data_IF_719908284528
#
_entry.id   IF_719908284528
#
_cell.length_a   1.000
_cell.length_b   1.000
_cell.length_c   1.000
_cell.angle_alpha   90.00
_cell.angle_beta   90.00
_cell.angle_gamma   90.00
#
_symmetry.space_group_name_H-M   'P 1'
#
loop_
_entity.id
_entity.type
_entity.pdbx_description
1 polymer ?
#
# COMPACT_ATOMS: atom_id res chain seq x y z
N UNK A 1 -32.90 -80.51 8.72
CA UNK A 1 -32.31 -79.18 9.39
C UNK A 1 -31.01 -78.85 7.56
N UNK A 2 -31.59 -78.53 6.72
CA UNK A 2 -32.71 -77.14 5.98
C UNK A 2 -31.75 -75.89 6.51
N UNK A 3 -31.23 -74.97 6.08
CA UNK A 3 -31.20 -74.75 4.36
C UNK A 3 -30.30 -73.63 4.15
N UNK A 4 -29.66 -73.78 2.86
CA UNK A 4 -29.09 -72.34 2.47
C UNK A 4 -29.66 -71.17 2.33
N UNK A 5 -29.76 -69.84 2.24
CA UNK A 5 -29.83 -68.91 2.15
C UNK A 5 -28.99 -67.95 0.97
N UNK A 6 -29.07 -67.33 0.13
CA UNK A 6 -28.48 -66.70 -1.12
C UNK A 6 -29.31 -65.05 -0.70
N UNK A 7 -28.15 -64.19 -1.20
CA UNK A 7 -28.72 -62.92 -1.74
C UNK A 7 -29.16 -62.07 -1.07
N UNK A 8 -28.75 -60.45 -0.74
CA UNK A 8 -28.74 -59.23 -2.05
C UNK A 8 -28.23 -58.12 -1.35
N UNK A 9 -27.48 -57.31 -2.43
CA UNK A 9 -27.28 -55.72 -1.84
C UNK A 9 -28.20 -54.90 -1.57
N UNK A 10 -27.53 -53.89 -1.09
CA UNK A 10 -28.69 -52.99 -0.37
C UNK A 10 -28.84 -51.14 -1.35
N UNK A 11 -29.75 -51.74 -2.09
CA UNK A 11 -30.43 -50.28 -3.06
C UNK A 11 -30.78 -49.51 -2.12
N UNK A 12 -30.10 -48.18 -1.84
CA UNK A 12 -31.24 -46.94 -1.27
C UNK A 12 -31.65 -46.17 -2.11
N UNK A 13 -33.21 -45.79 -2.02
CA UNK A 13 -34.02 -45.36 -2.69
C UNK A 13 -34.14 -43.38 -3.17
N UNK A 14 -34.25 -42.70 -3.97
CA UNK A 14 -34.36 -41.12 -4.45
C UNK A 14 -35.65 -41.53 -4.05
N UNK A 15 -36.61 -40.23 -3.60
CA UNK A 15 -37.29 -39.18 -3.72
C UNK A 15 -37.27 -37.65 -3.53
N UNK A 16 -38.33 -37.23 -3.92
CA UNK A 16 -39.01 -36.57 -5.02
C UNK A 16 -39.10 -35.11 -5.65
N UNK A 17 -39.50 -35.17 -6.56
CA UNK A 17 -39.99 -33.98 -7.25
C UNK A 17 -42.01 -34.23 -7.07
N UNK A 18 -42.60 -33.51 -7.03
CA UNK A 18 -42.62 -31.49 -7.49
C UNK A 18 -43.73 -31.15 -6.78
N UNK A 19 -43.72 -29.43 -6.77
CA UNK A 19 -45.05 -28.68 -6.38
C UNK A 19 -44.77 -27.66 -7.37
N UNK A 20 -45.44 -27.63 -8.50
CA UNK A 20 -45.72 -26.52 -9.17
C UNK A 20 -46.79 -24.89 -9.21
N UNK A 21 -45.90 -24.00 -9.15
CA UNK A 21 -47.02 -23.01 -9.75
C UNK A 21 -48.02 -22.13 -8.93
N UNK A 22 -47.52 -21.31 -8.56
CA UNK A 22 -48.81 -20.41 -8.51
C UNK A 22 -47.96 -18.68 -7.02
N UNK A 23 -48.03 -17.80 -6.82
CA UNK A 23 -48.58 -16.61 -7.75
C UNK A 23 -47.39 -15.37 -7.43
N UNK A 24 -46.78 -14.69 -8.13
CA UNK A 24 -47.07 -13.27 -8.02
C UNK A 24 -46.10 -12.39 -9.29
N UNK A 25 -46.63 -12.02 -10.23
CA UNK A 25 -46.56 -10.89 -10.94
C UNK A 25 -46.03 -10.19 -10.31
N UNK A 26 -45.00 -9.50 -9.75
CA UNK A 26 -44.85 -8.04 -8.97
C UNK A 26 -43.57 -8.22 -9.13
N UNK A 27 -42.87 -7.05 -9.58
CA UNK A 27 -41.65 -6.39 -9.81
C UNK A 27 -40.92 -6.59 -11.07
N UNK A 28 -41.35 -6.37 -12.06
CA UNK A 28 -40.84 -6.10 -13.17
C UNK A 28 -40.31 -4.34 -12.60
N UNK A 29 -39.86 -3.91 -12.38
CA UNK A 29 -38.92 -2.77 -11.92
C UNK A 29 -37.69 -3.42 -11.32
N UNK A 30 -36.62 -3.96 -11.82
CA UNK A 30 -35.49 -3.58 -11.91
C UNK A 30 -34.93 -2.53 -13.06
N UNK A 31 -35.28 -1.41 -12.96
CA UNK A 31 -34.60 -0.79 -13.76
C UNK A 31 -33.30 -0.94 -13.94
N UNK A 32 -32.68 -2.00 -15.08
CA UNK A 32 -31.31 -2.13 -15.21
C UNK A 32 -31.29 -0.68 -15.68
N UNK A 33 -30.07 -0.10 -15.39
CA UNK A 33 -29.15 0.71 -15.81
C UNK A 33 -28.62 0.26 -16.45
N UNK A 34 -28.81 -0.32 -17.49
CA UNK A 34 -27.99 -0.78 -18.84
C UNK A 34 -27.21 0.38 -18.81
N UNK A 35 -25.43 -0.07 -18.50
CA UNK A 35 -24.45 0.85 -18.96
C UNK A 35 -24.80 1.58 -20.15
N UNK A 36 -24.89 2.63 -20.17
CA UNK A 36 -24.44 3.18 -22.02
C UNK A 36 -23.52 3.19 -22.19
N UNK A 37 -23.83 1.88 -23.59
CA UNK A 37 -22.46 2.01 -24.39
C UNK A 37 -21.81 3.16 -25.03
N UNK A 38 -22.03 4.60 -24.38
CA UNK A 38 -21.47 5.87 -24.91
C UNK A 38 -20.70 6.27 -23.72
N UNK A 39 -21.02 6.23 -22.77
CA UNK A 39 -19.81 6.16 -21.65
C UNK A 39 -18.08 5.86 -22.31
N UNK A 40 -17.91 7.14 -23.21
CA UNK A 40 -16.62 6.83 -23.42
C UNK A 40 -16.23 6.71 -21.68
N UNK A 41 -14.86 5.42 -21.66
CA UNK A 41 -14.11 5.89 -21.09
C UNK A 41 -13.30 7.10 -20.86
N UNK A 42 -13.04 8.00 -20.04
CA UNK A 42 -12.23 8.67 -20.12
C UNK A 42 -10.52 8.24 -20.30
N UNK A 43 -9.98 8.57 -20.85
CA UNK A 43 -8.86 7.99 -21.44
C UNK A 43 -8.09 8.04 -19.81
N UNK A 44 -7.53 7.13 -19.47
CA UNK A 44 -6.70 6.81 -18.00
C UNK A 44 -5.69 7.67 -18.39
N UNK A 45 -5.53 8.61 -17.79
CA UNK A 45 -4.60 9.75 -18.00
C UNK A 45 -2.93 8.98 -17.04
N UNK A 46 -1.90 8.52 -17.69
CA UNK A 46 -0.85 7.85 -17.17
C UNK A 46 -0.24 8.62 -16.43
N UNK A 47 0.00 9.94 -15.97
CA UNK A 47 0.36 10.49 -14.65
C UNK A 47 -0.90 10.26 -13.99
N UNK A 48 -2.46 10.42 -13.88
CA UNK A 48 -2.82 10.78 -12.25
C UNK A 48 -2.97 8.71 -12.29
N UNK A 49 -3.03 8.25 -12.98
CA UNK A 49 -2.30 6.37 -12.98
C UNK A 49 -1.59 6.54 -11.89
N UNK A 50 -0.28 7.04 -12.28
CA UNK A 50 0.99 6.52 -11.47
C UNK A 50 1.37 7.04 -10.27
N UNK A 51 0.71 8.22 -10.02
CA UNK A 51 0.78 9.53 -8.86
C UNK A 51 -0.40 8.77 -7.81
N UNK A 52 -1.63 8.58 -8.43
CA UNK A 52 -2.43 7.84 -7.65
C UNK A 52 -2.28 6.83 -6.91
N UNK A 53 -1.95 5.99 -7.66
CA UNK A 53 -0.98 4.77 -7.17
C UNK A 53 0.06 4.62 -5.93
N UNK A 54 1.11 5.39 -5.89
CA UNK A 54 1.95 5.69 -5.61
C UNK A 54 1.80 6.20 -4.02
N UNK A 55 0.28 7.62 -4.24
CA UNK A 55 -0.11 7.76 -3.40
C UNK A 55 -0.35 6.99 -2.02
N UNK A 56 -1.60 5.91 -2.68
CA UNK A 56 -2.24 4.86 -1.86
C UNK A 56 -1.17 4.19 -1.30
N UNK A 57 -0.39 3.66 -1.54
CA UNK A 57 1.09 2.89 -1.14
C UNK A 57 1.43 3.71 -0.16
N UNK A 58 1.86 4.80 -0.21
CA UNK A 58 2.75 5.96 0.42
C UNK A 58 1.78 5.74 2.32
N UNK A 59 0.28 5.94 1.50
CA UNK A 59 -0.48 6.27 2.93
C UNK A 59 -0.30 4.89 3.26
N UNK A 60 -0.75 3.52 2.35
CA UNK A 60 -0.28 2.29 3.50
C UNK A 60 0.86 1.95 4.20
N UNK A 61 1.76 2.18 3.70
CA UNK A 61 3.19 2.36 4.62
C UNK A 61 3.51 3.19 5.43
N UNK A 62 2.86 4.66 5.42
CA UNK A 62 2.65 5.55 7.09
C UNK A 62 1.87 4.68 8.09
N UNK A 63 0.68 3.98 7.15
CA UNK A 63 0.30 3.21 8.16
C UNK A 63 0.93 2.06 8.95
N UNK A 64 1.49 1.53 8.19
CA UNK A 64 2.48 0.42 8.70
C UNK A 64 3.53 0.85 9.39
N UNK A 65 4.05 1.74 9.18
CA UNK A 65 5.33 2.42 9.56
C UNK A 65 4.58 3.20 11.00
N UNK A 66 3.78 3.46 10.85
CA UNK A 66 2.95 3.60 12.82
C UNK A 66 2.23 2.60 13.08
N UNK A 67 2.35 1.70 12.66
CA UNK A 67 1.80 0.33 13.91
C UNK A 67 3.30 0.05 14.19
N UNK A 68 4.33 -0.02 13.39
CA UNK A 68 5.37 -0.90 14.32
C UNK A 68 6.61 -0.13 14.80
N UNK A 69 6.13 1.13 14.42
CA UNK A 69 6.76 2.13 16.05
C UNK A 69 6.00 2.11 17.09
N UNK A 70 5.13 2.19 17.24
CA UNK A 70 3.92 1.99 18.39
C UNK A 70 4.18 1.08 19.37
N UNK A 71 3.94 -0.48 18.20
CA UNK A 71 4.40 -1.56 18.93
C UNK A 71 5.98 -1.83 19.34
N UNK A 72 6.98 -1.83 18.63
CA UNK A 72 8.33 -1.45 18.83
C UNK A 72 8.35 -1.12 20.19
N UNK A 73 7.80 0.91 20.21
CA UNK A 73 7.88 1.15 21.83
C UNK A 73 7.17 0.27 22.68
N UNK A 74 5.78 -0.10 22.19
CA UNK A 74 5.38 -0.98 23.34
C UNK A 74 6.34 -1.81 23.85
N UNK A 75 6.62 -3.12 22.82
CA UNK A 75 7.61 -4.08 23.86
C UNK A 75 8.84 -3.39 24.36
N UNK A 76 9.44 -2.22 24.01
CA UNK A 76 10.24 -1.74 25.28
C UNK A 76 10.03 -1.13 26.51
N UNK A 77 8.85 -0.80 26.53
CA UNK A 77 8.05 -0.16 27.69
C UNK A 77 7.90 -1.59 28.55
N UNK A 78 7.71 -3.14 27.94
CA UNK A 78 7.47 -4.09 28.81
C UNK A 78 8.76 -5.05 29.63
N UNK A 79 9.60 -4.22 28.35
CA UNK A 79 11.11 -5.01 29.29
C UNK A 79 12.00 -4.10 30.23
N UNK A 80 11.19 -2.71 30.54
CA UNK A 80 11.46 -2.34 31.46
C UNK A 80 11.03 -3.09 33.27
N UNK A 81 11.95 -2.95 33.56
CA UNK A 81 12.00 -3.75 35.10
C UNK A 81 10.56 -3.56 35.54
N UNK A 82 9.15 -4.25 35.48
CA UNK A 82 8.21 -3.53 36.70
C UNK A 82 8.16 -3.49 37.50
N UNK A 83 9.72 -3.43 38.45
CA UNK A 83 10.20 -3.25 39.81
C UNK A 83 10.45 -1.74 40.09
N UNK A 84 9.42 -1.01 40.83
CA UNK A 84 9.44 -0.42 41.95
C UNK A 84 9.75 -1.49 42.87
N UNK A 85 11.09 -2.48 42.69
CA UNK A 85 11.97 -2.34 43.97
C UNK A 85 12.38 -1.23 44.97
N UNK A 86 12.11 -1.21 46.26
CA UNK A 86 12.77 -0.08 47.16
C UNK A 86 14.17 -0.41 46.68
N UNK A 87 14.59 1.81 46.22
CA UNK A 87 15.72 1.76 45.57
C UNK A 87 16.77 1.29 47.02
N UNK A 88 17.54 1.09 47.45
CA UNK A 88 18.48 0.81 48.14
C UNK A 88 18.96 2.36 48.56
N UNK A 89 18.94 3.05 49.79
CA UNK A 89 19.19 3.97 50.29
C UNK A 89 20.77 4.23 49.98
N UNK A 90 21.28 4.90 48.61
CA UNK A 90 22.42 5.37 48.27
C UNK A 90 22.44 7.00 48.02
N UNK A 91 23.66 7.36 49.09
CA UNK A 91 23.61 8.33 49.48
C UNK A 91 23.70 9.63 47.96
N UNK A 92 23.41 10.44 47.68
CA UNK A 92 22.89 11.10 46.48
C UNK A 92 24.23 11.84 46.29
N UNK A 93 25.53 11.86 44.78
CA UNK A 93 25.97 12.72 44.64
C UNK A 93 24.73 12.94 43.68
N UNK A 94 24.85 14.27 44.21
CA UNK A 94 23.77 15.16 43.28
C UNK A 94 25.00 16.07 41.92
N UNK A 95 24.68 15.20 41.02
CA UNK A 95 24.67 16.18 39.58
C UNK A 95 23.53 17.00 39.54
N UNK A 96 23.84 18.70 38.95
CA UNK A 96 22.72 19.14 38.94
C UNK A 96 22.49 19.27 37.30
N UNK A 97 21.67 18.73 36.66
CA UNK A 97 21.22 19.02 35.00
C UNK A 97 20.89 20.35 35.30
N UNK A 98 21.02 21.17 34.31
CA UNK A 98 20.40 22.49 34.25
C UNK A 98 19.17 22.35 33.67
N UNK A 99 18.11 22.72 33.94
CA UNK A 99 16.90 22.65 33.17
C UNK A 99 17.02 22.53 32.13
N UNK A 100 16.59 21.31 31.43
CA UNK A 100 15.47 21.19 29.95
C UNK A 100 14.97 19.90 30.00
N UNK A 101 13.89 19.52 30.62
CA UNK A 101 12.82 19.14 30.20
C UNK A 101 13.05 17.22 29.93
N UNK A 102 12.79 16.83 30.44
CA UNK A 102 12.24 14.90 30.41
C UNK A 102 11.28 14.48 29.48
N UNK A 103 11.88 14.50 27.98
CA UNK A 103 11.01 14.09 26.90
C UNK A 103 10.67 12.68 27.15
N UNK A 104 10.98 12.02 27.86
CA UNK A 104 10.22 10.55 27.86
C UNK A 104 9.43 10.25 29.04
N UNK A 105 8.88 10.85 29.64
CA UNK A 105 7.38 10.29 30.63
C UNK A 105 6.27 10.80 30.16
N UNK A 106 5.91 10.50 29.02
CA UNK A 106 4.58 10.20 28.11
C UNK A 106 4.03 8.69 28.30
N UNK A 107 3.72 7.92 29.49
CA UNK A 107 2.99 6.79 29.36
C UNK A 107 1.86 6.63 28.24
N UNK A 108 2.26 6.47 26.73
CA UNK A 108 1.14 6.15 25.91
C UNK A 108 1.24 4.14 26.40
N UNK A 109 0.51 4.36 27.40
CA UNK A 109 -0.31 2.78 28.15
C UNK A 109 -0.78 2.21 26.81
N UNK A 110 -0.04 1.28 26.36
CA UNK A 110 -0.47 0.70 25.69
C UNK A 110 -2.02 -0.37 26.01
N UNK A 111 -2.97 0.60 25.09
CA UNK A 111 -3.98 0.29 26.06
C UNK A 111 -5.07 1.64 25.54
N UNK A 112 -4.72 2.72 26.02
CA UNK A 112 -5.36 3.25 24.90
C UNK A 112 -6.13 3.27 24.27
N UNK A 113 -7.88 3.73 23.82
CA UNK A 113 -8.95 3.28 23.01
C UNK A 113 -8.02 3.56 21.17
N UNK A 114 -7.93 2.18 20.82
CA UNK A 114 -7.38 2.77 19.49
C UNK A 114 -5.95 2.41 19.23
N UNK A 115 -4.88 1.84 20.31
CA UNK A 115 -3.81 1.30 20.20
C UNK A 115 -4.00 0.10 19.46
N UNK A 116 -2.99 -0.24 18.42
CA UNK A 116 -3.53 -1.87 18.04
C UNK A 116 -2.67 -2.67 18.73
N UNK A 117 -3.32 -3.93 18.75
CA UNK A 117 -2.88 -5.35 19.53
C UNK A 117 -1.49 -5.63 19.17
N UNK A 118 -0.56 -4.88 19.64
CA UNK A 118 0.90 -5.53 19.60
C UNK A 118 1.51 -6.57 19.98
N UNK A 119 0.95 -7.30 20.93
CA UNK A 119 1.21 -9.10 20.98
C UNK A 119 0.97 -9.40 20.01
N UNK A 120 -0.65 -9.89 19.50
CA UNK A 120 -1.43 -10.29 18.49
C UNK A 120 -0.70 -10.19 17.18
N UNK A 121 -0.29 -8.57 16.74
CA UNK A 121 0.65 -8.54 15.38
C UNK A 121 2.06 -9.11 15.56
N UNK A 122 2.20 -9.00 16.70
CA UNK A 122 4.00 -9.36 16.32
C UNK A 122 3.95 -10.70 17.42
N UNK A 123 3.23 -11.87 17.20
CA UNK A 123 3.70 -12.70 17.98
C UNK A 123 5.04 -13.35 18.66
N UNK A 124 6.21 -13.22 17.98
CA UNK A 124 7.36 -13.33 17.78
C UNK A 124 7.99 -11.76 19.27
N UNK A 125 7.71 -11.13 19.33
CA UNK A 125 8.11 -10.17 20.13
C UNK A 125 8.66 -9.07 19.58
N UNK A 126 9.52 -8.11 20.60
CA UNK A 126 10.47 -6.73 20.00
C UNK A 126 11.41 -7.09 18.85
N UNK A 127 11.99 -8.79 18.68
CA UNK A 127 12.53 -8.77 16.70
C UNK A 127 12.30 -8.57 16.45
N UNK A 128 10.70 -8.96 16.06
CA UNK A 128 9.47 -9.07 14.84
C UNK A 128 9.32 -7.50 14.61
N UNK A 129 8.76 -7.01 16.02
CA UNK A 129 8.78 -5.44 15.51
C UNK A 129 10.04 -4.30 15.06
N UNK A 130 10.84 -5.17 15.39
CA UNK A 130 12.31 -4.38 15.35
C UNK A 130 12.19 -4.16 13.46
N UNK A 131 12.27 -5.70 12.95
CA UNK A 131 12.41 -5.89 11.95
C UNK A 131 11.13 -5.57 11.00
N UNK A 132 10.16 -4.90 11.50
CA UNK A 132 8.95 -4.54 10.78
C UNK A 132 8.95 -3.52 10.77
N UNK A 133 9.79 -2.84 11.62
CA UNK A 133 10.35 -1.00 11.72
C UNK A 133 11.37 -0.74 10.82
N UNK A 134 12.41 -1.69 10.70
CA UNK A 134 13.20 -1.49 9.88
C UNK A 134 12.90 -1.64 8.43
N UNK A 135 11.68 -2.60 7.94
CA UNK A 135 11.08 -2.83 6.82
C UNK A 135 10.36 -1.48 6.26
N UNK A 136 9.45 -1.43 7.27
CA UNK A 136 8.19 -0.14 6.90
C UNK A 136 9.04 1.02 6.67
N UNK A 137 9.75 1.31 7.18
CA UNK A 137 11.03 2.54 7.11
C UNK A 137 11.49 2.93 5.58
N UNK A 138 12.12 1.57 5.15
CA UNK A 138 12.73 1.21 3.98
C UNK A 138 11.48 1.20 2.89
N UNK A 139 10.73 0.72 3.11
CA UNK A 139 9.49 1.05 2.28
C UNK A 139 8.20 1.97 1.91
N UNK A 140 8.44 2.83 2.99
CA UNK A 140 8.19 4.29 3.13
C UNK A 140 9.00 5.26 1.87
N UNK A 141 10.25 5.26 2.63
CA UNK A 141 11.24 5.50 1.58
C UNK A 141 10.87 6.12 0.22
N UNK A 142 11.08 4.11 0.05
CA UNK A 142 11.00 3.80 -1.62
C UNK A 142 9.76 4.49 -2.16
N UNK A 143 8.81 4.35 -1.77
CA UNK A 143 7.41 5.09 -1.88
C UNK A 143 7.65 6.58 -2.37
N UNK A 144 8.33 7.54 -0.80
CA UNK A 144 8.38 8.80 -1.24
C UNK A 144 8.62 9.17 -2.19
N UNK A 145 10.30 8.71 -2.33
CA UNK A 145 11.01 9.20 -3.64
C UNK A 145 10.73 8.78 -4.50
N UNK A 146 10.02 7.69 -5.14
CA UNK A 146 9.02 7.30 -6.43
C UNK A 146 8.30 8.51 -6.77
N UNK A 147 7.38 8.83 -5.74
CA UNK A 147 6.35 9.54 -5.80
C UNK A 147 6.78 10.86 -5.66
N UNK A 148 8.02 11.21 -5.30
CA UNK A 148 8.82 12.69 -5.89
C UNK A 148 9.40 12.33 -7.86
N UNK A 149 9.79 11.07 -8.07
CA UNK A 149 10.28 10.88 -9.09
C UNK A 149 9.16 11.24 -10.35
N UNK A 150 7.79 10.52 -10.36
CA UNK A 150 6.59 10.93 -11.25
C UNK A 150 6.25 12.10 -11.17
N UNK A 151 6.04 13.21 -9.31
CA UNK A 151 6.19 14.18 -9.80
C UNK A 151 7.42 15.04 -11.04
N UNK A 152 8.33 14.87 -10.46
CA UNK A 152 9.62 15.40 -11.31
C UNK A 152 9.59 15.44 -12.70
N UNK A 153 9.01 14.11 -12.99
CA UNK A 153 8.96 13.56 -14.47
C UNK A 153 7.74 14.64 -15.21
N UNK A 154 7.03 15.22 -14.49
CA UNK A 154 5.81 16.47 -15.32
C UNK A 154 6.81 17.71 -14.85
N UNK A 155 7.29 18.17 -16.01
CA UNK A 155 8.27 19.32 -15.82
C UNK A 155 8.04 20.42 -16.12
N UNK A 156 6.65 20.74 -16.45
CA UNK A 156 5.99 22.15 -16.36
C UNK A 156 4.54 22.42 -15.34
N UNK A 157 4.57 21.14 -14.57
CA UNK A 157 3.66 20.92 -13.18
C UNK A 157 2.27 21.33 -14.15
N UNK A 158 2.02 20.76 -14.79
CA UNK A 158 0.84 20.46 -15.66
C UNK A 158 -0.34 19.64 -15.43
N UNK A 159 0.62 18.76 -14.24
CA UNK A 159 -0.35 17.59 -14.11
C UNK A 159 -0.62 16.37 -15.41
N UNK A 160 -0.05 16.77 -16.12
CA UNK A 160 -0.24 15.66 -17.20
C UNK A 160 1.44 14.98 -17.69
N UNK A 161 1.23 14.02 -18.26
CA UNK A 161 2.78 14.05 -18.88
C UNK A 161 2.66 14.14 -20.56
N UNK A 162 3.21 15.22 -21.36
CA UNK A 162 3.21 14.99 -22.42
C UNK A 162 3.97 14.27 -23.08
N UNK A 163 3.78 13.74 -24.71
CA UNK A 163 4.46 12.77 -25.26
C UNK A 163 5.81 12.83 -24.71
N UNK A 164 6.86 13.93 -24.55
CA UNK A 164 8.47 14.01 -25.10
C UNK A 164 8.84 13.67 -23.30
N UNK A 165 7.77 13.99 -22.01
CA UNK A 165 7.84 13.85 -20.44
C UNK A 165 7.64 12.07 -20.71
N UNK A 166 6.84 11.65 -20.99
CA UNK A 166 5.99 10.03 -20.65
C UNK A 166 7.68 9.28 -21.54
N UNK A 167 8.38 9.49 -22.30
CA UNK A 167 9.12 8.63 -23.18
C UNK A 167 10.63 8.81 -21.96
N UNK A 168 10.34 10.36 -21.58
CA UNK A 168 11.72 10.12 -20.31
C UNK A 168 11.61 9.77 -19.76
N UNK A 169 10.41 9.66 -18.98
CA UNK A 169 10.03 8.79 -17.89
C UNK A 169 10.48 7.04 -17.89
N UNK A 170 9.39 6.80 -18.76
CA UNK A 170 9.78 5.59 -19.07
C UNK A 170 11.29 4.95 -19.25
N UNK A 171 11.72 5.30 -20.10
CA UNK A 171 13.34 5.64 -21.03
C UNK A 171 14.44 6.15 -19.41
N UNK A 172 14.09 6.93 -18.44
CA UNK A 172 14.83 6.99 -16.75
C UNK A 172 14.46 5.81 -15.73
N UNK A 173 13.32 4.83 -16.14
CA UNK A 173 13.24 3.58 -15.36
C UNK A 173 13.25 2.40 -16.18
N UNK A 174 14.11 2.63 -17.24
CA UNK A 174 14.75 1.18 -18.06
C UNK A 174 13.06 0.61 -18.88
N UNK A 175 12.11 1.31 -18.93
CA UNK A 175 11.32 0.79 -19.64
C UNK A 175 11.11 1.04 -21.37
N UNK A 176 10.35 0.25 -22.09
CA UNK A 176 10.44 0.48 -23.59
C UNK A 176 8.96 1.12 -23.60
N UNK A 177 8.53 1.72 -24.41
CA UNK A 177 7.33 2.34 -24.92
C UNK A 177 6.52 0.76 -25.19
N UNK A 178 5.46 0.92 -24.92
CA UNK A 178 4.75 -0.03 -24.58
C UNK A 178 4.54 -0.47 -26.25
N UNK A 179 4.17 -1.64 -26.90
CA UNK A 179 3.69 -1.69 -28.27
C UNK A 179 2.06 -1.75 -28.36
N UNK A 180 2.06 -0.45 -29.55
CA UNK A 180 0.47 -0.05 -29.77
C UNK A 180 0.58 -1.32 -30.59
N UNK A 181 -0.85 -2.16 -30.16
CA UNK A 181 -1.28 -3.31 -30.93
C UNK A 181 -2.24 -2.62 -31.92
N UNK A 182 -1.59 -2.09 -33.39
CA UNK A 182 -1.95 -1.62 -34.09
C UNK A 182 -3.59 -2.10 -34.74
N UNK A 183 -4.70 -1.36 -34.29
CA UNK A 183 -5.87 -1.08 -34.55
C UNK A 183 -5.50 0.82 -34.42
N UNK A 184 -5.71 1.10 -35.38
CA UNK A 184 -5.36 2.69 -35.38
C UNK A 184 -6.28 3.52 -35.15
N UNK A 185 -7.01 4.02 -34.22
CA UNK A 185 -7.28 5.19 -33.09
C UNK A 185 -7.71 5.13 -31.74
N UNK A 186 -6.68 3.93 -30.99
CA UNK A 186 -6.69 4.29 -29.37
C UNK A 186 -6.06 5.05 -28.86
N UNK A 187 -5.51 5.84 -28.81
CA UNK A 187 -4.69 6.97 -28.37
C UNK A 187 -4.56 6.44 -26.95
N UNK A 188 -6.48 6.90 -26.18
CA UNK A 188 -6.25 6.57 -24.83
C UNK A 188 -6.01 4.88 -24.43
N UNK A 189 -5.84 3.93 -24.86
CA UNK A 189 -5.57 2.55 -24.76
C UNK A 189 -3.85 2.60 -24.46
N UNK A 190 -3.78 3.33 -25.58
CA UNK A 190 -2.07 3.22 -25.34
C UNK A 190 -1.54 4.33 -24.34
N UNK A 191 -1.86 5.44 -23.73
CA UNK A 191 -1.97 6.13 -22.82
C UNK A 191 -2.22 4.97 -21.19
N UNK A 192 -3.14 4.40 -21.06
CA UNK A 192 -3.34 3.24 -19.93
C UNK A 192 -2.37 2.62 -19.73
N UNK A 193 -1.73 1.89 -21.25
CA UNK A 193 -0.44 0.95 -21.29
C UNK A 193 0.40 1.54 -20.73
N UNK A 194 0.73 2.55 -20.89
CA UNK A 194 2.11 3.27 -20.30
C UNK A 194 1.82 3.35 -18.69
N UNK A 195 0.63 4.19 -18.19
CA UNK A 195 0.99 3.83 -16.64
C UNK A 195 0.35 2.46 -15.88
N UNK A 196 0.33 1.65 -16.54
CA UNK A 196 0.08 0.45 -16.45
C UNK A 196 1.70 -0.06 -16.44
N UNK A 197 2.23 0.22 -17.72
CA UNK A 197 4.04 0.05 -17.08
C UNK A 197 4.61 0.78 -15.89
N UNK A 198 4.17 1.94 -16.06
CA UNK A 198 4.88 2.52 -14.75
C UNK A 198 4.42 1.89 -13.33
N UNK A 199 3.39 1.78 -13.39
CA UNK A 199 2.81 1.18 -12.25
C UNK A 199 3.32 -0.27 -11.86
N UNK A 200 3.52 -0.98 -12.74
CA UNK A 200 3.49 -2.52 -12.81
C UNK A 200 5.71 -2.73 -12.60
N UNK A 201 6.42 -1.01 -12.84
CA UNK A 201 7.70 -1.29 -12.93
C UNK A 201 8.06 -0.32 -10.95
N UNK A 202 7.18 0.47 -10.78
CA UNK A 202 6.99 0.91 -9.12
C UNK A 202 6.76 -0.01 -8.52
N UNK A 203 5.50 -1.14 -8.36
CA UNK A 203 5.15 -2.44 -7.88
C UNK A 203 6.38 -3.34 -7.31
N UNK A 204 7.65 -3.62 -9.03
CA UNK A 204 8.23 -4.24 -8.85
C UNK A 204 9.73 -3.64 -7.91
N UNK A 205 10.06 -2.29 -8.07
CA UNK A 205 10.89 -1.15 -7.28
C UNK A 205 10.86 -1.83 -5.86
N UNK A 206 9.58 -1.57 -5.50
CA UNK A 206 9.00 -1.69 -4.05
C UNK A 206 9.03 -3.09 -3.67
N UNK A 207 8.79 -4.14 -4.34
CA UNK A 207 9.01 -5.60 -3.88
C UNK A 207 10.74 -5.67 -4.24
N UNK A 208 10.85 -5.34 -4.50
CA UNK A 208 12.71 -5.93 -4.77
C UNK A 208 13.66 -4.66 -3.63
N UNK A 209 12.99 -3.59 -3.22
CA UNK A 209 13.65 -2.41 -2.12
C UNK A 209 14.75 -1.72 -2.81
N UNK A 210 14.69 -2.03 -3.97
CA UNK A 210 15.82 -1.01 -4.89
C UNK A 210 15.35 0.33 -5.02
N UNK A 211 15.75 1.14 -3.85
CA UNK A 211 15.91 2.01 -4.04
C UNK A 211 16.58 2.86 -5.18
N UNK A 212 18.02 1.75 -4.98
CA UNK A 212 18.91 2.48 -6.05
C UNK A 212 18.54 2.84 -7.74
N UNK A 213 17.31 1.94 -8.36
CA UNK A 213 17.28 2.48 -9.14
C UNK A 213 15.97 3.18 -9.24
N UNK A 214 15.40 4.14 -8.56
CA UNK A 214 14.78 4.82 -8.42
C UNK A 214 15.31 6.43 -8.27
N UNK A 215 16.63 6.35 -7.89
CA UNK A 215 17.61 7.39 -7.40
C UNK A 215 18.30 7.49 -8.65
N UNK A 216 18.70 6.40 -9.14
CA UNK A 216 19.48 6.17 -10.80
C UNK A 216 18.13 7.24 -11.92
N UNK A 217 17.37 6.42 -12.05
CA UNK A 217 16.24 7.18 -12.95
C UNK A 217 16.31 8.50 -12.63
N UNK A 218 15.60 9.04 -11.84
CA UNK A 218 15.80 10.42 -11.13
C UNK A 218 16.89 10.89 -11.40
N UNK A 219 18.13 10.65 -11.28
CA UNK A 219 19.78 11.34 -11.66
C UNK A 219 19.23 11.36 -13.47
N UNK A 220 18.68 10.37 -14.12
CA UNK A 220 18.48 10.74 -15.81
C UNK A 220 17.28 11.74 -16.11
N UNK A 221 16.55 11.77 -15.47
CA UNK A 221 15.86 12.72 -15.73
C UNK A 221 16.51 14.32 -14.94
N UNK A 222 17.46 14.50 -14.28
CA UNK A 222 17.71 16.29 -13.77
C UNK A 222 18.74 15.89 -14.91
N UNK A 223 19.53 14.99 -15.59
CA UNK A 223 20.43 15.07 -16.23
C UNK A 223 19.87 15.39 -17.63
N UNK A 224 18.66 15.00 -17.86
CA UNK A 224 17.71 15.89 -19.23
C UNK A 224 17.04 17.00 -18.86
N UNK A 225 17.59 17.88 -17.22
CA UNK A 225 16.85 19.17 -17.47
C UNK A 225 15.94 19.34 -16.67
N UNK A 226 14.87 18.11 -16.40
CA UNK A 226 14.18 18.14 -15.28
C UNK A 226 14.24 18.23 -13.53
N UNK A 227 13.67 19.08 -12.65
CA UNK A 227 13.90 19.49 -11.81
C UNK A 227 13.00 19.29 -10.97
N UNK A 228 13.22 19.35 -9.12
CA UNK A 228 12.24 19.73 -8.44
C UNK A 228 11.85 20.74 -8.10
N UNK A 229 10.02 21.38 -8.18
CA UNK A 229 9.74 22.51 -8.67
C UNK A 229 8.89 22.64 -7.22
N UNK A 230 8.69 23.90 -6.96
CA UNK A 230 7.99 24.38 -5.68
C UNK A 230 6.51 23.77 -5.46
N UNK A 231 5.78 22.76 -6.79
CA UNK A 231 4.66 22.86 -6.79
C UNK A 231 5.18 21.37 -6.33
N UNK A 232 5.91 20.44 -6.82
CA UNK A 232 6.22 19.86 -6.29
C UNK A 232 6.31 19.00 -4.97
N UNK A 233 7.31 20.30 -4.35
CA UNK A 233 7.69 20.46 -2.92
C UNK A 233 6.59 20.68 -1.70
N UNK A 234 5.41 21.35 -2.67
CA UNK A 234 3.79 21.07 -1.85
C UNK A 234 3.51 20.14 -1.65
N UNK A 235 3.42 19.18 -2.94
CA UNK A 235 2.55 18.43 -3.45
C UNK A 235 3.09 17.05 -2.09
N UNK A 236 4.45 16.60 -2.13
CA UNK A 236 5.18 16.49 -1.59
C UNK A 236 4.90 16.36 0.15
N UNK A 237 4.72 17.54 0.71
CA UNK A 237 4.71 18.17 1.70
C UNK A 237 3.05 17.36 2.52
N UNK A 238 2.35 17.61 1.49
CA UNK A 238 1.06 17.29 1.71
C UNK A 238 1.13 15.86 2.13
N UNK A 239 1.45 14.55 1.18
CA UNK A 239 1.32 13.65 0.84
C UNK A 239 2.40 12.96 1.84
N UNK A 240 3.20 13.63 2.67
CA UNK A 240 4.63 13.36 3.77
C UNK A 240 3.88 13.30 5.40
N UNK A 241 2.95 14.47 5.52
CA UNK A 241 2.34 15.03 6.61
C UNK A 241 1.68 13.82 7.14
#
# INVERSE_FOLDING_TARGET
>A
MSRSVRNRPLRWPAPPIPWRVALCLALLAFAGTIPDPTAEATPIDPFVQITEHVRRQVAQDKRQFAIADVCTQWFYQQLRPQKSAPRPSVEPIAWRPTNEQPLLSRPMAGGGPGAPDCATLYPKGLEQARESFGFTQTALSISLTFYEFALVADRDDDWHYSQPEIQDFLRALDLQEPANESHGSDAAGSEAARGQALTTKFDRIYKNRSLDLVVTGMGHLYDSGYRLTLSDRNVLDQVTR
#
